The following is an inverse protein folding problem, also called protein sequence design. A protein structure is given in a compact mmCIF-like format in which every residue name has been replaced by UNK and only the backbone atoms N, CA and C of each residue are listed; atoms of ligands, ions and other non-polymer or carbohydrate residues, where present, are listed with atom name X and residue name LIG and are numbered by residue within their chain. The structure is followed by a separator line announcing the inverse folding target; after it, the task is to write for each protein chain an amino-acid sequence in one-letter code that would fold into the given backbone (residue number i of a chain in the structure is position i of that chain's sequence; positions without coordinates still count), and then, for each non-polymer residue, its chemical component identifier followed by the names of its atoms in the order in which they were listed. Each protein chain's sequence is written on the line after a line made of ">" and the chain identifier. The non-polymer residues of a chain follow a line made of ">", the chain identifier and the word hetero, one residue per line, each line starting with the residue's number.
data_IF_192927773308
#
_entry.id   IF_192927773308
#
_cell.length_a   1.000
_cell.length_b   1.000
_cell.length_c   1.000
_cell.angle_alpha   90.00
_cell.angle_beta   90.00
_cell.angle_gamma   90.00
#
_symmetry.space_group_name_H-M   'P 1'
#
loop_
_entity.id
_entity.type
_entity.pdbx_description
1 polymer ?
#
# COMPACT_ATOMS: atom_id res chain seq x y z
N UNK A 1 11.15 20.19 -12.24
CA UNK A 1 10.46 18.47 -12.52
C UNK A 1 11.59 17.62 -11.81
N UNK A 2 12.84 17.30 -12.02
CA UNK A 2 13.59 16.70 -11.11
C UNK A 2 13.61 16.70 -9.40
N UNK A 3 13.64 17.77 -9.10
CA UNK A 3 13.72 17.86 -7.79
C UNK A 3 12.24 17.46 -7.12
N UNK A 4 11.35 18.16 -7.79
CA UNK A 4 9.78 17.37 -7.23
C UNK A 4 9.77 15.63 -7.12
N UNK A 5 10.04 14.95 -7.86
CA UNK A 5 10.43 13.36 -7.95
C UNK A 5 10.89 13.22 -6.97
N UNK A 6 12.72 13.45 -6.69
CA UNK A 6 13.16 13.51 -5.73
C UNK A 6 12.68 13.35 -4.28
N UNK A 7 12.34 14.75 -3.89
CA UNK A 7 11.14 15.00 -2.63
C UNK A 7 10.34 13.99 -2.84
N UNK A 8 9.06 13.53 -3.52
CA UNK A 8 8.27 12.17 -3.49
C UNK A 8 8.78 11.37 -3.33
N UNK A 9 10.04 11.06 -4.04
CA UNK A 9 10.53 9.41 -3.88
C UNK A 9 11.46 9.04 -2.22
N UNK A 10 11.65 10.27 -1.86
CA UNK A 10 12.78 10.44 -0.22
C UNK A 10 11.33 10.26 0.42
N UNK A 11 10.66 10.87 0.14
CA UNK A 11 9.50 10.96 0.94
C UNK A 11 8.37 9.52 1.13
N UNK A 12 8.76 8.79 0.13
CA UNK A 12 7.84 8.10 -0.13
C UNK A 12 8.45 6.89 0.61
N UNK A 13 9.96 6.59 0.03
CA UNK A 13 10.90 5.96 0.89
C UNK A 13 10.83 5.89 2.45
N UNK A 14 10.69 6.89 2.92
CA UNK A 14 11.03 6.84 4.49
C UNK A 14 9.56 6.40 5.08
N UNK A 15 8.60 6.70 4.39
CA UNK A 15 7.22 5.97 4.71
C UNK A 15 7.54 4.26 4.72
N UNK A 16 7.65 3.85 3.52
CA UNK A 16 8.07 2.36 3.59
C UNK A 16 8.98 1.37 4.24
N UNK A 17 9.97 2.52 5.37
CA UNK A 17 10.81 1.94 6.66
C UNK A 17 9.43 1.31 7.57
N UNK A 18 8.38 2.26 7.71
CA UNK A 18 7.69 1.59 8.35
C UNK A 18 6.88 0.37 7.85
N UNK A 19 7.48 -0.63 8.03
CA UNK A 19 7.32 -2.11 7.65
C UNK A 19 5.75 -2.19 8.11
N UNK A 20 4.86 -2.34 6.94
CA UNK A 20 3.68 -3.06 7.23
C UNK A 20 3.19 -4.52 7.38
N UNK A 21 1.64 -4.40 7.65
CA UNK A 21 1.47 -6.58 6.09
C UNK A 21 1.70 -6.66 5.23
N UNK A 22 1.95 -5.58 4.66
CA UNK A 22 2.27 -5.86 3.16
C UNK A 22 3.74 -6.16 2.74
N UNK A 23 4.07 -5.32 3.43
CA UNK A 23 5.86 -5.57 3.56
C UNK A 23 6.39 -7.31 3.92
N UNK A 24 5.51 -7.39 4.99
CA UNK A 24 5.48 -9.00 6.09
C UNK A 24 5.27 -9.97 4.17
N UNK A 25 4.20 -10.13 4.22
CA UNK A 25 3.08 -10.34 2.86
C UNK A 25 4.39 -10.55 2.07
N UNK A 26 5.03 -9.27 1.62
CA UNK A 26 5.92 -9.42 -0.28
C UNK A 26 7.10 -10.89 0.32
N UNK A 27 7.64 -9.81 1.81
CA UNK A 27 8.54 -10.47 2.36
C UNK A 27 8.64 -12.15 2.39
N UNK A 28 7.41 -12.45 3.13
CA UNK A 28 6.94 -14.07 2.84
C UNK A 28 6.76 -14.41 1.64
N UNK A 29 5.83 -13.73 0.67
CA UNK A 29 5.93 -14.54 -0.36
C UNK A 29 7.19 -14.55 -1.35
N UNK A 30 7.94 -13.77 -1.42
CA UNK A 30 9.89 -13.81 -1.65
C UNK A 30 10.69 -15.13 -1.41
N UNK A 31 10.23 -15.40 0.20
CA UNK A 31 10.61 -16.77 0.76
C UNK A 31 10.36 -18.24 0.21
N UNK A 32 8.89 -17.52 0.30
CA UNK A 32 8.01 -19.16 -0.42
C UNK A 32 8.46 -19.69 -1.39
N UNK A 33 7.71 -18.26 -2.68
CA UNK A 33 7.37 -18.51 -3.64
C UNK A 33 8.62 -17.86 -4.69
N UNK A 34 9.53 -17.16 -4.45
CA UNK A 34 10.69 -16.45 -4.85
C UNK A 34 10.18 -15.23 -5.09
N UNK A 35 11.05 -15.10 -6.32
CA UNK A 35 11.39 -13.56 -6.90
C UNK A 35 9.91 -13.04 -7.78
N UNK A 36 9.83 -14.01 -8.29
CA UNK A 36 8.88 -13.40 -9.71
C UNK A 36 7.56 -13.53 -9.33
N UNK A 37 6.83 -14.05 -7.75
CA UNK A 37 6.16 -13.85 -7.21
C UNK A 37 5.94 -12.91 -6.21
N UNK A 38 7.21 -12.42 -5.61
CA UNK A 38 7.18 -11.29 -4.84
C UNK A 38 6.96 -10.10 -5.51
N UNK A 39 7.76 -10.05 -6.75
CA UNK A 39 7.29 -8.70 -8.17
C UNK A 39 6.21 -8.73 -8.36
N UNK A 40 5.46 -9.95 -8.72
CA UNK A 40 3.90 -9.78 -8.79
C UNK A 40 3.31 -9.14 -7.67
N UNK A 41 3.85 -9.27 -6.63
CA UNK A 41 2.91 -8.24 -5.53
C UNK A 41 3.33 -7.45 -5.12
N UNK A 42 4.70 -6.77 -5.48
CA UNK A 42 4.71 -5.21 -5.61
C UNK A 42 4.35 -4.66 -7.05
N UNK A 43 3.86 -5.26 -7.63
CA UNK A 43 3.52 -4.59 -8.95
C UNK A 43 1.84 -4.36 -8.26
N UNK A 44 0.98 -5.16 -7.94
CA UNK A 44 -0.07 -5.01 -6.87
C UNK A 44 -0.17 -3.90 -6.12
N UNK A 45 1.01 -3.65 -5.03
CA UNK A 45 0.99 -2.76 -4.20
C UNK A 45 1.12 -1.59 -5.03
N UNK A 46 2.08 -1.20 -6.15
CA UNK A 46 2.10 0.09 -6.33
C UNK A 46 0.84 0.35 -7.23
N UNK A 47 0.29 -0.51 -7.77
CA UNK A 47 -1.01 -0.11 -8.86
C UNK A 47 -1.95 0.73 -7.60
N UNK A 48 -2.19 0.24 -6.25
CA UNK A 48 -2.97 0.37 -5.54
C UNK A 48 -2.64 1.56 -4.85
N UNK A 49 -1.39 1.89 -4.54
CA UNK A 49 -0.87 2.86 -4.24
C UNK A 49 -1.30 4.63 -5.40
N UNK A 50 -1.12 3.66 -6.54
CA UNK A 50 -1.49 4.52 -7.45
C UNK A 50 -2.85 5.12 -7.74
N UNK A 51 -3.72 4.43 -7.67
CA UNK A 51 -5.03 4.56 -7.63
C UNK A 51 -5.46 5.32 -6.15
N UNK A 52 -4.78 5.20 -5.19
CA UNK A 52 -4.76 5.87 -4.10
C UNK A 52 -4.60 7.65 -3.93
N UNK A 53 -3.06 7.26 -4.20
CA UNK A 53 -2.51 8.75 -5.01
C UNK A 53 -3.44 9.63 -5.95
N UNK A 54 -4.08 9.05 -7.34
CA UNK A 54 -5.02 9.39 -8.21
C UNK A 54 -6.00 10.05 -7.36
N UNK A 55 -6.97 9.32 -6.77
CA UNK A 55 -7.99 9.45 -5.84
C UNK A 55 -7.73 10.73 -5.04
N UNK A 56 -6.87 10.53 -4.06
CA UNK A 56 -6.58 12.09 -3.42
C UNK A 56 -5.97 13.26 -4.72
N UNK A 57 -5.31 12.77 -5.46
CA UNK A 57 -5.43 14.62 -6.19
C UNK A 57 -6.51 14.73 -6.88
N UNK A 58 -7.60 13.92 -7.30
CA UNK A 58 -8.56 14.50 -7.33
C UNK A 58 -9.87 14.82 -6.14
N UNK A 59 -9.33 14.44 -4.85
CA UNK A 59 -9.93 15.30 -4.01
C UNK A 59 -10.93 14.45 -3.19
N UNK A 60 -11.03 13.24 -3.54
CA UNK A 60 -11.58 12.17 -2.89
C UNK A 60 -11.47 11.89 -1.27
N UNK A 61 -10.15 12.16 -0.82
CA UNK A 61 -9.95 12.46 0.49
C UNK A 61 -10.94 13.18 1.27
N UNK A 62 -10.91 14.48 0.92
CA UNK A 62 -11.85 15.40 1.49
C UNK A 62 -13.55 14.44 1.83
N UNK A 63 -13.74 14.14 0.51
CA UNK A 63 -15.59 13.81 0.62
C UNK A 63 -15.12 12.23 1.68
N UNK A 64 -14.41 11.31 1.89
CA UNK A 64 -14.51 10.33 2.20
C UNK A 64 -14.43 11.25 3.59
N UNK A 65 -13.30 12.19 4.43
CA UNK A 65 -13.36 12.94 5.73
C UNK A 65 -14.74 13.50 5.92
N UNK A 66 -15.28 14.14 5.12
CA UNK A 66 -16.51 14.86 5.59
C UNK A 66 -17.75 13.55 5.60
N UNK A 67 -17.76 12.54 5.14
CA UNK A 67 -18.62 11.40 4.83
C UNK A 67 -18.37 10.53 6.22
N UNK A 68 -18.91 10.84 7.35
CA UNK A 68 -18.81 10.17 8.86
C UNK A 68 -19.05 8.35 8.72
N UNK A 69 -20.42 7.53 8.13
CA UNK A 69 -20.49 6.76 7.85
C UNK A 69 -19.58 5.92 6.68
N UNK A 70 -19.27 6.37 5.99
CA UNK A 70 -18.11 5.81 4.55
C UNK A 70 -16.80 5.23 4.98
N UNK A 71 -16.09 6.73 6.25
CA UNK A 71 -15.13 6.50 6.89
C UNK A 71 -15.23 5.54 8.12
N UNK A 72 -16.01 5.29 8.53
CA UNK A 72 -16.39 4.22 9.67
C UNK A 72 -16.65 3.03 8.90
N UNK A 73 -17.26 2.36 7.55
CA UNK A 73 -17.10 1.58 7.25
C UNK A 73 -15.81 1.34 6.92
N UNK A 74 -14.79 2.16 5.90
CA UNK A 74 -13.34 2.24 5.78
C UNK A 74 -12.77 1.75 6.70
N UNK A 75 -12.98 2.66 7.82
CA UNK A 75 -11.89 1.88 9.10
C UNK A 75 -11.94 0.69 9.70
N UNK A 76 -13.43 -0.14 9.74
CA UNK A 76 -13.96 -1.08 10.72
C UNK A 76 -13.66 -2.50 9.27
N UNK A 77 -13.75 -2.36 8.08
CA UNK A 77 -13.22 -2.83 6.99
C UNK A 77 -12.11 -3.52 6.88
N UNK A 78 -11.13 -2.43 6.89
CA UNK A 78 -9.37 -2.30 6.85
C UNK A 78 -9.12 -2.54 8.24
N UNK A 79 -9.62 -2.37 9.64
CA UNK A 79 -9.04 -3.39 10.53
C UNK A 79 -9.24 -4.69 10.52
N UNK A 80 -10.48 -5.22 10.23
CA UNK A 80 -10.97 -6.30 10.34
C UNK A 80 -10.16 -7.29 9.21
N UNK A 81 -9.60 -6.87 8.25
CA UNK A 81 -8.69 -7.13 7.14
C UNK A 81 -7.16 -7.63 7.32
N UNK A 82 -7.08 -6.43 8.18
CA UNK A 82 -5.43 -6.55 9.27
C UNK A 82 -4.68 -7.20 10.26
N UNK A 83 -6.25 -7.36 10.71
CA UNK A 83 -7.00 -8.93 12.15
C UNK A 83 -6.50 -9.58 11.66
N UNK A 84 -7.29 -10.24 10.70
CA UNK A 84 -7.46 -11.41 9.86
C UNK A 84 -5.93 -11.97 9.03
N UNK A 85 -5.73 -10.91 8.55
CA UNK A 85 -3.82 -11.35 8.18
C UNK A 85 -3.37 -11.59 9.47
N UNK A 86 -2.87 -10.93 10.49
CA UNK A 86 -2.07 -11.21 12.06
C UNK A 86 -2.42 -12.49 11.83
N UNK A 87 -4.01 -12.60 12.09
CA UNK A 87 -4.27 -14.20 12.71
C UNK A 87 -3.75 -15.23 11.60
N UNK A 88 -3.72 -15.18 10.58
CA UNK A 88 -3.49 -16.13 9.75
C UNK A 88 -1.89 -15.99 9.31
N UNK A 89 -1.13 -14.70 9.72
CA UNK A 89 0.55 -14.92 9.80
C UNK A 89 0.84 -15.78 10.91
N UNK A 90 0.24 -15.65 12.07
CA UNK A 90 0.68 -16.42 13.20
C UNK A 90 0.25 -17.77 13.04
N UNK A 91 -0.69 -17.95 12.79
CA UNK A 91 -1.48 -19.82 12.88
C UNK A 91 -0.54 -20.51 11.36
N UNK A 92 -0.26 -19.74 10.48
CA UNK A 92 0.86 -20.27 9.32
C UNK A 92 2.18 -20.45 9.91
N UNK A 93 2.61 -20.27 11.29
CA UNK A 93 3.81 -20.10 12.00
C UNK A 93 3.89 -21.49 12.77
N UNK A 94 2.44 -21.41 12.83
CA UNK A 94 2.16 -23.05 13.43
C UNK A 94 1.72 -24.43 12.04
N UNK A 95 2.06 -24.31 11.32
CA UNK A 95 1.64 -24.90 10.42
C UNK A 95 -0.13 -24.54 9.69
N UNK A 96 -0.71 -24.15 10.40
CA UNK A 96 -2.54 -24.07 10.29
C UNK A 96 -2.44 -22.87 9.13
N UNK A 97 -2.80 -23.32 7.85
CA UNK A 97 -3.33 -22.39 6.44
C UNK A 97 -4.41 -21.87 6.65
N UNK A 98 -5.00 -20.52 7.08
CA UNK A 98 -6.39 -20.28 6.78
C UNK A 98 -6.67 -19.64 5.46
N UNK A 99 -5.90 -19.20 4.76
CA UNK A 99 -6.31 -18.11 3.65
C UNK A 99 -5.16 -18.53 2.97
N UNK A 100 -5.26 -18.86 1.63
CA UNK A 100 -4.14 -19.81 0.42
C UNK A 100 -3.56 -18.30 0.40
N UNK A 101 -2.01 -18.18 0.53
CA UNK A 101 -0.90 -17.24 0.32
C UNK A 101 -1.04 -16.19 1.44
N UNK A 102 -1.60 -16.43 2.41
CA UNK A 102 -1.36 -15.51 3.25
C UNK A 102 -1.02 -16.51 4.29
N UNK A 103 0.28 -16.17 5.58
CA UNK A 103 0.04 -16.20 6.88
C UNK A 103 0.82 -17.50 6.66
N UNK A 104 1.42 -18.16 5.69
CA UNK A 104 1.68 -19.51 5.72
C UNK A 104 3.32 -19.76 4.38
N UNK A 105 4.15 -20.36 4.57
CA UNK A 105 4.93 -20.71 3.65
C UNK A 105 4.62 -21.78 2.50
N UNK A 106 3.59 -21.84 2.31
CA UNK A 106 2.87 -22.42 0.89
C UNK A 106 3.16 -22.01 -0.28
N UNK A 107 3.54 -22.18 -1.28
CA UNK A 107 3.93 -21.86 -2.53
C UNK A 107 2.75 -21.22 -3.07
N UNK A 108 2.84 -20.10 -3.52
CA UNK A 108 2.07 -19.31 -4.11
C UNK A 108 2.17 -18.80 -5.45
N UNK A 109 1.28 -18.60 -6.59
CA UNK A 109 1.72 -18.59 -8.01
C UNK A 109 1.45 -17.12 -7.79
N UNK A 110 2.22 -16.31 -8.89
CA UNK A 110 2.42 -14.88 -9.24
C UNK A 110 1.11 -14.38 -9.38
N UNK A 111 0.02 -14.95 -9.93
CA UNK A 111 -0.99 -14.45 -10.40
C UNK A 111 -2.19 -14.38 -8.66
N UNK A 112 -1.71 -15.59 -7.86
CA UNK A 112 -2.41 -15.03 -6.78
C UNK A 112 -1.87 -14.47 -5.46
N UNK A 113 -0.31 -14.22 -5.30
CA UNK A 113 0.47 -13.34 -5.18
C UNK A 113 -0.47 -12.02 -5.22
N UNK A 114 -0.46 -11.73 -6.44
CA UNK A 114 -0.60 -10.01 -7.42
C UNK A 114 -2.26 -10.19 -6.73
N UNK A 115 -3.40 -10.70 -6.72
CA UNK A 115 -4.58 -10.44 -6.12
C UNK A 115 -4.76 -10.21 -4.89
N UNK A 116 -3.79 -10.88 -3.71
CA UNK A 116 -4.06 -11.15 -2.47
C UNK A 116 -3.18 -9.63 -2.14
N UNK A 117 -1.92 -9.53 -2.13
CA UNK A 117 -1.57 -8.08 -2.17
C UNK A 117 -2.42 -7.15 -2.47
N UNK A 118 -2.87 -7.10 -3.43
CA UNK A 118 -3.92 -5.75 -4.32
C UNK A 118 -5.32 -5.96 -3.68
N UNK A 119 -5.92 -6.96 -2.43
CA UNK A 119 -6.71 -7.16 -1.87
C UNK A 119 -6.09 -6.32 -0.69
N UNK A 120 -4.98 -6.76 0.06
CA UNK A 120 -4.40 -6.32 1.14
C UNK A 120 -3.99 -5.01 1.49
N UNK A 121 -3.63 -4.41 0.10
CA UNK A 121 -3.52 -2.96 -0.03
C UNK A 121 -4.74 -2.16 -0.05
N UNK A 122 -5.82 -2.45 -0.97
CA UNK A 122 -6.98 -1.49 -1.24
C UNK A 122 -7.67 -2.14 0.23
N UNK A 123 -7.73 -2.93 1.11
CA UNK A 123 -8.21 -2.98 2.64
C UNK A 123 -7.75 -1.96 3.45
N UNK A 124 -6.52 -1.67 3.24
CA UNK A 124 -6.00 -0.96 4.17
C UNK A 124 -6.39 0.41 4.06
N UNK A 125 -7.35 1.07 5.81
CA UNK A 125 -7.45 2.11 5.63
C UNK A 125 -6.75 3.28 5.74
N UNK A 126 -5.27 2.66 6.36
CA UNK A 126 -4.23 3.30 6.82
C UNK A 126 -3.54 3.96 5.68
N UNK A 127 -3.23 3.27 4.68
CA UNK A 127 -2.72 3.35 2.93
C UNK A 127 -3.61 4.60 2.76
N UNK A 128 -4.94 4.55 2.60
CA UNK A 128 -6.03 5.32 2.16
C UNK A 128 -6.03 7.13 2.50
N UNK A 129 -5.96 7.18 3.73
CA UNK A 129 -5.87 7.90 5.19
C UNK A 129 -4.43 8.71 4.40
N UNK A 130 -3.96 7.92 5.05
CA UNK A 130 -2.51 8.31 4.83
C UNK A 130 -2.28 9.23 3.37
N UNK A 131 -2.36 9.09 1.94
CA UNK A 131 -1.98 9.43 1.12
C UNK A 131 -3.32 10.79 0.79
N UNK A 132 -4.60 10.40 1.22
CA UNK A 132 -5.51 11.39 1.30
C UNK A 132 -5.32 12.65 2.25
N UNK A 133 -4.55 12.08 3.46
CA UNK A 133 -4.13 13.36 4.37
C UNK A 133 -2.73 13.95 3.45
N UNK A 134 -1.69 13.57 3.05
CA UNK A 134 -0.67 13.75 2.66
C UNK A 134 -0.80 15.13 1.42
N UNK A 135 -1.74 14.38 0.42
CA UNK A 135 -2.31 15.50 -0.73
C UNK A 135 -3.31 16.66 -0.60
N UNK A 136 -3.90 16.34 0.71
CA UNK A 136 -4.83 17.47 1.37
C UNK A 136 -4.13 18.40 1.70
N UNK A 137 -3.21 18.27 2.53
CA UNK A 137 -2.27 19.09 3.31
C UNK A 137 -0.89 19.72 2.25
N UNK A 138 -0.47 19.21 1.33
CA UNK A 138 0.46 19.60 0.44
C UNK A 138 -0.46 20.39 -0.89
N UNK A 139 -2.05 20.72 -0.82
CA UNK A 139 -2.64 21.18 -1.84
C UNK A 139 -3.54 22.57 -0.92
N UNK A 140 -3.28 22.32 0.61
CA UNK A 140 -4.13 23.46 1.71
C UNK A 140 -2.47 24.20 1.87
N UNK A 141 -1.24 24.30 1.63
CA UNK A 141 -0.12 24.56 1.89
C UNK A 141 0.32 25.32 0.47
N UNK A 142 -0.45 25.54 -0.47
CA UNK A 142 -0.08 26.51 -1.32
C UNK A 142 1.34 26.75 -1.63
N UNK A 143 2.37 25.67 -1.29
CA UNK A 143 3.91 25.65 -1.60
C UNK A 143 4.25 25.03 -2.77
N UNK A 144 3.01 24.34 -3.54
CA UNK A 144 3.30 23.77 -4.42
C UNK A 144 2.02 23.57 -5.88
N UNK A 145 2.48 23.70 -6.55
CA UNK A 145 1.85 24.30 -8.04
C UNK A 145 1.58 22.82 -8.31
N UNK A 146 -0.04 22.70 -8.86
CA UNK A 146 -0.63 21.19 -9.29
C UNK A 146 0.27 20.62 -10.17
N UNK A 147 1.40 21.31 -11.32
CA UNK A 147 1.89 20.68 -11.65
C UNK A 147 3.02 19.72 -10.75
N UNK A 148 3.84 20.33 -10.01
CA UNK A 148 4.80 20.06 -8.65
C UNK A 148 3.82 18.90 -7.73
N UNK A 149 3.17 19.28 -7.51
CA UNK A 149 2.32 17.87 -6.52
C UNK A 149 1.88 16.51 -7.83
N UNK A 150 1.98 16.92 -8.90
CA UNK A 150 2.06 15.35 -9.95
C UNK A 150 3.51 14.80 -9.90
N UNK A 151 4.48 15.84 -9.84
CA UNK A 151 6.00 15.15 -9.97
C UNK A 151 5.93 14.88 -8.58
N UNK A 152 5.75 15.00 -7.84
CA UNK A 152 5.79 14.87 -6.12
C UNK A 152 5.01 13.32 -6.12
N UNK A 153 3.99 12.87 -6.34
CA UNK A 153 3.07 11.99 -6.41
C UNK A 153 3.98 11.02 -7.32
N UNK A 154 4.12 11.01 -8.58
CA UNK A 154 4.95 10.12 -9.36
C UNK A 154 6.40 9.58 -8.61
N UNK A 155 6.99 10.52 -8.25
CA UNK A 155 8.35 10.31 -7.17
C UNK A 155 8.13 9.29 -5.99
N UNK A 156 6.73 9.67 -5.42
CA UNK A 156 6.36 8.80 -3.86
C UNK A 156 5.92 7.79 -4.49
N UNK A 157 5.23 7.34 -5.84
CA UNK A 157 4.98 5.78 -6.08
C UNK A 157 5.94 5.07 -6.84
N UNK A 158 7.10 5.53 -7.77
CA UNK A 158 8.55 5.19 -7.46
C UNK A 158 9.19 4.91 -6.32
N UNK A 159 9.01 5.46 -5.24
CA UNK A 159 9.56 4.82 -4.46
C UNK A 159 9.13 3.28 -3.73
N UNK A 160 7.43 3.55 -3.51
CA UNK A 160 7.18 1.90 -3.29
C UNK A 160 7.75 0.48 -4.30
N UNK A 161 7.55 1.42 -5.60
CA UNK A 161 8.09 0.16 -6.56
C UNK A 161 9.41 -0.61 -6.01
N UNK A 162 10.25 0.91 -6.32
CA UNK A 162 11.75 0.44 -5.43
C UNK A 162 11.88 -0.08 -4.54
N UNK A 163 11.35 0.31 -3.35
CA UNK A 163 11.78 0.11 -2.30
C UNK A 163 11.27 -1.65 -1.78
N UNK A 164 9.86 -1.46 -2.24
CA UNK A 164 9.18 -3.39 -1.87
C UNK A 164 9.80 -3.93 -3.07
N UNK A 165 10.43 -3.63 -4.21
CA UNK A 165 12.04 -4.75 -5.10
C UNK A 165 12.74 -5.39 -4.38
N UNK A 166 13.51 -4.59 -3.38
CA UNK A 166 14.74 -4.87 -2.66
C UNK A 166 13.98 -4.74 -1.28
N UNK A 167 13.42 -5.53 -0.81
CA UNK A 167 12.76 -5.74 0.28
C UNK A 167 12.87 -7.20 0.37
#
# INVERSE_FOLDING_TARGET
>A
MHRYIWRGFRFGALLQIAVGPVCLFIFQTAASSGFFAAEAAVLAVTLADSLYVAAALLGAGTIIEKNRPARSIFRYLGAAVIILFGISSILGAFGVNILPGIGGMTETSSESAFINALLLTLSSPLTIVFWAGIFSAKAASGEMDRNEVYYFAVGAILSTLVFMSFT
#
